data_IF_389729987367
#
_entry.id   IF_389729987367
#
_cell.length_a   1.000
_cell.length_b   1.000
_cell.length_c   1.000
_cell.angle_alpha   90.00
_cell.angle_beta   90.00
_cell.angle_gamma   90.00
#
_symmetry.space_group_name_H-M   'P 1'
#
loop_
_entity.id
_entity.type
_entity.pdbx_description
1 polymer ?
#
# COMPACT_ATOMS: atom_id res chain seq x y z
N UNK A 1 -6.37 -6.25 9.84
CA UNK A 1 -7.16 -6.10 9.66
C UNK A 1 -7.87 -6.62 8.68
N UNK A 2 -8.91 -7.04 8.78
CA UNK A 2 -9.64 -7.79 6.98
C UNK A 2 -10.09 -7.16 6.02
N UNK A 3 -10.95 -7.65 5.35
CA UNK A 3 -11.14 -7.08 3.55
C UNK A 3 -12.15 -5.88 3.75
N UNK A 4 -13.28 -6.52 5.04
CA UNK A 4 -14.54 -5.85 5.07
C UNK A 4 -14.33 -4.45 5.66
N UNK A 5 -13.29 -4.41 6.96
CA UNK A 5 -13.21 -3.81 7.21
C UNK A 5 -12.02 -2.38 6.55
N UNK A 6 -10.91 -2.82 5.55
CA UNK A 6 -10.34 -1.72 4.65
C UNK A 6 -11.26 -1.62 3.58
N UNK A 7 -11.88 -2.10 3.23
CA UNK A 7 -13.28 -1.52 2.43
C UNK A 7 -14.11 -0.35 2.87
N UNK A 8 -14.83 -0.44 3.80
CA UNK A 8 -15.12 0.46 4.60
C UNK A 8 -14.37 1.91 5.16
N UNK A 9 -12.84 1.33 5.81
CA UNK A 9 -11.83 2.59 5.89
C UNK A 9 -11.65 3.79 4.29
N UNK A 10 -11.47 2.41 2.98
CA UNK A 10 -11.27 3.22 1.95
C UNK A 10 -12.69 4.22 1.43
N UNK A 11 -13.87 3.59 1.82
CA UNK A 11 -14.84 4.34 1.19
C UNK A 11 -15.55 3.57 0.09
N UNK A 12 -15.41 2.47 -0.20
CA UNK A 12 -15.73 1.55 -1.34
C UNK A 12 -16.29 0.33 -0.94
N UNK A 13 -16.80 0.07 0.09
CA UNK A 13 -17.25 -1.10 0.34
C UNK A 13 -19.04 -1.24 -0.84
N UNK A 14 -19.45 -0.15 -0.85
CA UNK A 14 -20.82 0.07 -1.64
C UNK A 14 -20.06 -0.10 -3.14
N UNK A 15 -19.05 -0.24 -3.81
CA UNK A 15 -18.57 0.14 -5.04
C UNK A 15 -19.09 -1.57 -5.58
N UNK A 16 -18.63 -1.75 -6.93
CA UNK A 16 -18.77 -3.21 -7.79
C UNK A 16 -17.53 -4.19 -7.25
N UNK A 17 -17.53 -5.42 -7.12
CA UNK A 17 -16.61 -6.41 -6.96
C UNK A 17 -15.33 -6.47 -7.56
N UNK A 18 -15.52 -5.89 -8.77
CA UNK A 18 -14.31 -5.05 -9.77
C UNK A 18 -13.67 -4.43 -9.73
N UNK A 19 -14.32 -3.17 -8.78
CA UNK A 19 -13.93 -1.99 -8.71
C UNK A 19 -12.97 -2.32 -7.18
N UNK A 20 -13.93 -2.96 -6.27
CA UNK A 20 -12.92 -3.36 -4.93
C UNK A 20 -11.62 -3.95 -5.29
N UNK A 21 -11.68 -4.80 -6.33
CA UNK A 21 -10.76 -5.54 -6.37
C UNK A 21 -9.54 -4.68 -7.05
N UNK A 22 -9.71 -3.75 -8.00
CA UNK A 22 -8.78 -3.07 -8.37
C UNK A 22 -8.48 -1.95 -7.68
N UNK A 23 -8.67 -1.64 -6.82
CA UNK A 23 -8.82 -0.68 -5.77
C UNK A 23 -7.71 -1.61 -4.54
N UNK A 24 -8.22 -2.52 -4.14
CA UNK A 24 -7.16 -3.26 -3.33
C UNK A 24 -6.00 -4.18 -4.14
N UNK A 25 -5.90 -4.10 -5.67
CA UNK A 25 -4.37 -4.71 -6.08
C UNK A 25 -3.69 -3.33 -6.48
N UNK A 26 -4.24 -2.65 -6.67
CA UNK A 26 -3.40 -1.05 -6.50
C UNK A 26 -2.75 -0.78 -5.69
N UNK A 27 -3.74 -0.77 -4.19
CA UNK A 27 -2.68 -0.42 -3.11
C UNK A 27 -1.57 -1.59 -2.59
N UNK A 28 -2.10 -2.79 -2.72
CA UNK A 28 -0.89 -4.08 -2.58
C UNK A 28 0.07 -3.74 -3.39
N UNK A 29 0.24 -3.63 -4.59
CA UNK A 29 1.25 -3.39 -5.31
C UNK A 29 1.86 -2.19 -5.37
N UNK A 30 1.52 -0.81 -4.35
CA UNK A 30 2.17 0.36 -3.99
C UNK A 30 2.91 -0.33 -2.63
N UNK A 31 2.21 -0.78 -1.65
CA UNK A 31 2.33 -1.64 -0.97
C UNK A 31 3.68 -1.93 -1.23
N UNK A 32 4.08 -3.50 -1.77
CA UNK A 32 5.03 -4.27 -2.08
C UNK A 32 6.24 -3.11 -3.06
N UNK A 33 6.02 -2.56 -3.76
CA UNK A 33 6.81 -0.99 -4.17
C UNK A 33 7.56 -0.71 -3.47
N UNK A 34 7.17 -0.16 -2.02
CA UNK A 34 7.23 0.47 -1.35
C UNK A 34 8.20 -0.36 0.14
N UNK A 35 7.92 -1.34 0.05
CA UNK A 35 8.74 -2.29 0.88
C UNK A 35 9.77 -2.82 0.44
N UNK A 36 9.90 -2.96 -1.22
CA UNK A 36 11.11 -2.92 -2.01
C UNK A 36 11.83 -1.65 -2.25
N UNK A 37 11.69 -0.63 -2.15
CA UNK A 37 12.51 0.51 -2.50
C UNK A 37 13.37 0.39 -0.77
N UNK A 38 12.74 0.33 0.26
CA UNK A 38 12.78 0.15 1.45
C UNK A 38 13.53 -1.07 1.75
N UNK A 39 13.57 -2.25 1.64
CA UNK A 39 14.44 -2.99 1.86
C UNK A 39 16.11 -2.77 0.75
N UNK A 40 15.71 -2.30 -0.55
CA UNK A 40 16.85 -1.88 -1.43
C UNK A 40 18.04 -0.93 -0.57
N UNK A 41 17.22 0.20 0.25
CA UNK A 41 17.89 1.05 1.06
C UNK A 41 18.97 0.02 2.57
N UNK A 42 18.29 -1.31 2.91
CA UNK A 42 19.00 -1.40 3.98
C UNK A 42 20.36 -2.85 3.80
N UNK A 43 19.51 -3.75 2.15
CA UNK A 43 20.19 -4.82 1.65
C UNK A 43 21.39 -4.50 0.65
N UNK A 44 22.56 -5.29 0.93
CA UNK A 44 23.09 -5.11 -0.18
C UNK A 44 23.04 -5.78 -1.80
N UNK A 45 23.56 -5.43 -2.97
CA UNK A 45 22.81 -5.57 -3.85
C UNK A 45 22.90 -7.18 -4.17
N UNK A 46 23.99 -7.90 -3.67
CA UNK A 46 23.93 -9.72 -3.41
C UNK A 46 22.86 -10.12 -2.82
N UNK A 47 22.31 -9.57 -1.48
CA UNK A 47 20.79 -9.63 -1.12
C UNK A 47 19.75 -9.69 -2.19
N UNK A 48 19.84 -8.58 -2.78
CA UNK A 48 18.52 -8.30 -4.01
C UNK A 48 18.50 -9.03 -5.14
N UNK A 49 20.03 -9.71 -5.32
CA UNK A 49 19.74 -10.65 -6.23
C UNK A 49 19.67 -11.58 -6.09
N UNK A 50 19.76 -12.08 -4.96
CA UNK A 50 19.22 -13.71 -4.29
C UNK A 50 17.97 -13.55 -4.05
N UNK A 51 17.21 -12.16 -3.36
CA UNK A 51 15.70 -12.17 -3.58
C UNK A 51 15.34 -12.63 -4.74
N UNK A 52 15.57 -12.05 -5.62
CA UNK A 52 15.25 -11.86 -7.39
C UNK A 52 15.36 -13.31 -7.82
N UNK A 53 16.31 -14.52 -7.57
CA UNK A 53 16.46 -15.27 -7.95
C UNK A 53 15.39 -16.55 -7.27
N UNK A 54 15.16 -16.22 -6.09
CA UNK A 54 14.00 -16.58 -5.51
C UNK A 54 12.75 -16.98 -5.78
N UNK A 55 12.70 -15.10 -5.99
CA UNK A 55 11.21 -14.95 -6.46
C UNK A 55 10.55 -15.78 -8.08
N UNK A 56 11.89 -15.89 -8.78
CA UNK A 56 11.86 -15.93 -10.03
C UNK A 56 11.38 -17.85 -10.28
N UNK A 57 11.90 -18.33 -9.22
CA UNK A 57 11.82 -19.53 -9.06
C UNK A 57 10.19 -20.21 -7.99
N UNK A 58 9.75 -19.24 -7.67
CA UNK A 58 8.24 -19.07 -7.08
C UNK A 58 8.60 -19.74 -5.47
N UNK A 59 9.95 -19.12 -4.99
CA UNK A 59 10.01 -19.59 -3.84
C UNK A 59 9.90 -19.06 -2.55
N UNK A 60 8.49 -18.57 -2.37
CA UNK A 60 7.70 -17.38 -1.55
C UNK A 60 8.51 -17.07 -0.53
N UNK A 61 8.11 -18.88 0.57
CA UNK A 61 8.51 -19.18 1.63
C UNK A 61 10.23 -18.59 2.33
N UNK A 62 10.95 -18.69 1.40
CA UNK A 62 12.36 -18.66 1.44
C UNK A 62 13.05 -17.49 1.29
N UNK A 63 11.79 -16.47 0.22
CA UNK A 63 11.83 -14.98 0.25
C UNK A 63 11.70 -14.32 2.01
N UNK A 64 10.53 -14.65 2.52
CA UNK A 64 10.38 -13.80 3.16
C UNK A 64 11.07 -14.67 4.66
N UNK A 65 11.77 -16.06 4.88
CA UNK A 65 12.85 -15.99 5.74
C UNK A 65 13.55 -15.46 5.57
N UNK A 66 14.34 -15.33 4.48
CA UNK A 66 15.71 -14.68 4.10
C UNK A 66 15.65 -13.35 4.14
N UNK A 67 14.27 -12.48 4.32
CA UNK A 67 13.90 -11.03 4.39
C UNK A 67 14.39 -10.66 6.14
N UNK A 68 13.35 -11.84 6.66
CA UNK A 68 13.32 -11.63 8.05
C UNK A 68 14.90 -12.37 9.10
N UNK A 69 15.84 -12.68 7.94
CA UNK A 69 17.02 -13.20 8.58
C UNK A 69 17.87 -11.82 8.33
N UNK A 70 17.84 -10.95 7.98
CA UNK A 70 18.53 -10.10 7.59
C UNK A 70 17.81 -8.54 8.31
N UNK A 71 16.73 -8.62 7.93
CA UNK A 71 16.06 -7.56 8.59
C UNK A 71 15.24 -7.42 9.92
N UNK A 72 15.65 -7.37 11.53
CA UNK A 72 14.99 -7.33 12.50
C UNK A 72 14.31 -6.92 12.04
N UNK A 73 12.50 -7.73 13.17
CA UNK A 73 11.41 -6.77 13.25
C UNK A 73 11.17 -6.68 11.64
N UNK A 74 10.91 -6.95 10.65
CA UNK A 74 10.58 -6.81 8.99
C UNK A 74 8.58 -6.94 9.15
N UNK A 75 8.36 -7.76 10.04
CA UNK A 75 6.97 -8.06 9.85
C UNK A 75 6.47 -6.79 10.49
N UNK A 76 6.84 -6.17 11.65
CA UNK A 76 6.35 -4.55 12.13
C UNK A 76 6.38 -3.33 11.08
N UNK A 77 7.99 -3.66 10.20
CA UNK A 77 8.05 -2.46 9.56
C UNK A 77 7.35 -3.06 8.41
N UNK A 78 6.64 -4.07 7.71
CA UNK A 78 5.79 -4.54 6.69
C UNK A 78 4.43 -3.66 6.91
N UNK A 79 4.11 -4.44 8.69
CA UNK A 79 2.58 -4.39 8.98
C UNK A 79 2.88 -2.24 9.13
N UNK A 80 3.46 -1.39 9.41
CA UNK A 80 3.77 0.02 9.07
C UNK A 80 3.66 0.12 7.97
N UNK A 81 4.40 -0.08 7.12
CA UNK A 81 4.13 0.45 5.76
C UNK A 81 2.90 -0.13 4.99
N UNK A 82 2.41 -0.51 5.31
CA UNK A 82 0.66 -0.96 5.28
C UNK A 82 0.06 -0.12 5.98
N UNK A 83 -0.17 0.31 6.59
CA UNK A 83 -1.11 1.35 7.85
C UNK A 83 -0.44 2.53 7.12
N UNK A 84 0.63 3.07 6.76
CA UNK A 84 0.94 4.20 6.52
C UNK A 84 0.28 4.84 5.12
N UNK A 85 0.48 3.46 4.09
CA UNK A 85 -0.41 3.66 2.71
C UNK A 85 -1.73 3.56 2.43
N UNK A 86 -2.07 2.78 3.79
CA UNK A 86 -3.77 2.85 3.71
C UNK A 86 -4.10 4.28 4.39
N UNK A 87 -3.26 5.11 5.40
CA UNK A 87 -3.62 6.52 5.85
C UNK A 87 -3.92 7.36 4.82
N UNK A 88 -2.43 7.20 4.10
CA UNK A 88 -2.29 8.41 2.89
C UNK A 88 -3.42 8.05 1.89
N UNK A 89 -3.71 6.89 1.57
CA UNK A 89 -4.85 6.87 0.65
C UNK A 89 -6.14 7.61 0.85
N UNK A 90 -6.38 7.70 2.36
CA UNK A 90 -7.42 8.06 2.81
C UNK A 90 -7.61 9.54 3.11
N UNK A 91 -6.34 10.12 3.49
CA UNK A 91 -6.15 11.73 3.35
C UNK A 91 -6.16 12.27 2.22
N UNK A 92 -5.44 11.63 1.36
CA UNK A 92 -5.67 12.22 -0.05
C UNK A 92 -7.17 12.05 -0.49
N UNK A 93 -7.82 11.09 -0.47
CA UNK A 93 -9.20 11.31 -0.76
C UNK A 93 -10.14 12.15 -0.15
N UNK A 94 -9.98 12.38 0.99
CA UNK A 94 -10.61 13.31 1.85
C UNK A 94 -9.50 15.09 1.66
N UNK A 95 -8.48 15.15 1.36
CA UNK A 95 -7.92 16.42 0.57
C UNK A 95 -8.97 17.15 -0.39
N UNK A 96 -8.90 16.31 -1.45
CA UNK A 96 -9.65 15.87 -2.88
C UNK A 96 -10.95 16.57 -2.45
N UNK A 97 -11.31 15.71 -1.50
CA UNK A 97 -13.07 16.22 -1.32
C UNK A 97 -13.51 17.85 -1.13
N UNK A 98 -12.21 17.36 0.13
CA UNK A 98 -12.36 19.32 0.54
C UNK A 98 -12.43 20.35 -0.40
N UNK A 99 -11.01 19.77 -0.95
CA UNK A 99 -11.07 20.95 -2.58
C UNK A 99 -12.37 21.10 -2.98
N UNK A 100 -13.08 20.36 -3.78
CA UNK A 100 -14.27 20.37 -4.78
C UNK A 100 -15.00 20.62 -3.60
N UNK A 101 -15.43 20.89 -2.47
CA UNK A 101 -16.43 21.18 -1.52
C UNK A 101 -16.07 23.30 -1.60
N UNK A 102 -14.85 23.45 -1.17
CA UNK A 102 -14.39 25.13 -1.60
C UNK A 102 -14.67 25.26 -2.74
N UNK A 103 -14.16 24.96 -3.99
CA UNK A 103 -14.28 25.55 -5.03
C UNK A 103 -16.04 25.09 -5.66
N UNK A 104 -16.70 24.55 -4.93
CA UNK A 104 -18.75 24.50 -4.93
C UNK A 104 -18.84 25.51 -4.40
N UNK A 105 -18.25 25.92 -3.38
CA UNK A 105 -18.86 26.94 -2.32
C UNK A 105 -18.67 28.78 -2.56
N UNK A 106 -17.59 28.73 -3.15
CA UNK A 106 -16.96 29.83 -4.16
C UNK A 106 -17.81 30.40 -5.01
N UNK A 107 -18.23 29.30 -6.09
CA UNK A 107 -18.81 29.27 -7.06
C UNK A 107 -20.17 30.28 -6.89
N UNK A 108 -21.09 29.50 -6.15
CA UNK A 108 -22.18 29.81 -5.48
C UNK A 108 -22.14 31.43 -4.65
N UNK A 109 -21.17 31.47 -4.24
CA UNK A 109 -20.97 32.83 -3.43
C UNK A 109 -20.80 34.15 -4.47
N UNK A 110 -20.30 33.80 -5.40
CA UNK A 110 -19.95 34.87 -6.96
C UNK A 110 -21.25 34.59 -7.62
N UNK A 111 -22.08 34.46 -7.14
CA UNK A 111 -23.82 34.41 -8.25
C UNK A 111 -24.91 34.66 -7.68
#
# INVERSE_FOLDING_TARGET
>A
MNKEELLKRLGIENSSVEKQNEILQNLANAVSTRIMVKLSEQLTDEDLDQISKMIDNNQDMEVERFITSKIPNYEEFKNKIEADMIEEVINNKSSIMQNIDAISSEKLSLS
#
